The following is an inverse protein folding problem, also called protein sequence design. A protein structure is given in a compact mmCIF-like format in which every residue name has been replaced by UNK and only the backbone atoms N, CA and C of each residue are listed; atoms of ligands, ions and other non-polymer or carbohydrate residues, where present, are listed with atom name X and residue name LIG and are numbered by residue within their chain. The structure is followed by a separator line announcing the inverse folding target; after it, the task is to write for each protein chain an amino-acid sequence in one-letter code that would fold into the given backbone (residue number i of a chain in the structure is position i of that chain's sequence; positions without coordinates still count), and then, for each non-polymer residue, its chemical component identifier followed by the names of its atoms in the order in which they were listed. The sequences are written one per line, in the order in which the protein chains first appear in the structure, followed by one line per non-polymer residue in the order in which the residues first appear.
data_IF_718133352802
#
_entry.id   IF_718133352802
#
_cell.length_a   1.000
_cell.length_b   1.000
_cell.length_c   1.000
_cell.angle_alpha   90.00
_cell.angle_beta   90.00
_cell.angle_gamma   90.00
#
_symmetry.space_group_name_H-M   'P 1'
#
loop_
_entity.id
_entity.type
_entity.pdbx_description
1 polymer ?
#
# COMPACT_ATOMS: atom_id res chain seq x y z
N UNK A 1 -18.14 14.01 24.51
CA UNK A 1 -18.60 13.39 23.46
C UNK A 1 -17.65 13.70 22.11
N UNK A 2 -17.11 13.07 21.58
CA UNK A 2 -16.15 13.27 20.67
C UNK A 2 -16.31 13.30 19.63
N UNK A 3 -15.94 14.54 19.02
CA UNK A 3 -16.37 15.07 17.17
C UNK A 3 -16.24 14.07 16.22
N UNK A 4 -15.65 12.96 16.51
CA UNK A 4 -14.54 11.57 15.52
C UNK A 4 -16.06 10.91 15.32
N UNK A 5 -16.90 10.66 15.54
CA UNK A 5 -18.68 9.82 15.55
C UNK A 5 -19.46 9.93 14.49
N UNK A 6 -19.20 11.50 13.73
CA UNK A 6 -19.99 12.07 13.18
C UNK A 6 -19.37 11.90 11.22
N UNK A 7 -18.48 11.23 11.16
CA UNK A 7 -18.23 11.27 9.86
C UNK A 7 -18.37 9.54 8.94
N UNK A 8 -19.10 8.45 10.36
CA UNK A 8 -19.54 7.17 9.56
C UNK A 8 -21.06 8.01 9.42
N UNK A 9 -21.70 9.15 10.13
CA UNK A 9 -23.01 8.90 10.04
C UNK A 9 -23.26 10.27 8.54
N UNK A 10 -22.25 10.44 7.88
CA UNK A 10 -22.52 11.76 7.33
C UNK A 10 -22.43 11.08 5.61
N UNK A 11 -22.25 9.87 5.14
CA UNK A 11 -22.71 9.17 4.29
C UNK A 11 -24.20 8.80 4.34
N UNK A 12 -24.82 9.86 3.78
CA UNK A 12 -26.09 9.57 3.43
C UNK A 12 -26.71 8.01 3.98
N UNK A 13 -27.13 8.08 5.10
CA UNK A 13 -27.66 7.23 5.92
C UNK A 13 -28.30 5.57 5.29
N UNK A 14 -29.06 6.94 4.10
CA UNK A 14 -29.72 5.94 3.35
C UNK A 14 -28.81 4.94 1.69
N UNK A 15 -27.85 5.08 1.94
CA UNK A 15 -26.75 5.40 0.26
C UNK A 15 -26.02 3.70 0.60
N UNK A 16 -26.08 3.10 1.49
CA UNK A 16 -25.35 1.72 1.69
C UNK A 16 -26.58 0.61 1.93
N UNK A 17 -28.13 1.26 2.16
CA UNK A 17 -29.25 0.61 2.39
C UNK A 17 -29.84 0.73 0.95
N UNK A 18 -29.85 1.37 0.36
CA UNK A 18 -30.28 1.21 -0.95
C UNK A 18 -29.25 0.56 -1.76
N UNK A 19 -27.81 0.53 -1.66
CA UNK A 19 -27.31 -0.96 -2.75
C UNK A 19 -27.97 -2.30 -2.43
N UNK A 20 -27.45 -3.12 -3.51
CA UNK A 20 -28.01 -4.33 -3.45
C UNK A 20 -27.79 -5.12 -2.29
N UNK A 21 -28.16 -6.49 -1.88
CA UNK A 21 -27.57 -7.16 -0.99
C UNK A 21 -26.17 -7.94 -1.94
N UNK A 22 -26.51 -8.15 -2.94
CA UNK A 22 -24.94 -8.51 -3.49
C UNK A 22 -24.82 -7.27 -4.49
N UNK A 23 -23.71 -6.40 -4.29
CA UNK A 23 -22.68 -5.42 -5.36
C UNK A 23 -21.67 -6.17 -5.57
N UNK A 24 -21.36 -5.87 -7.07
CA UNK A 24 -20.44 -6.20 -7.51
C UNK A 24 -19.34 -4.59 -8.25
N UNK A 25 -17.78 -4.67 -8.08
CA UNK A 25 -17.37 -3.33 -8.69
C UNK A 25 -16.65 -3.73 -9.68
N UNK A 26 -17.19 -2.80 -10.24
CA UNK A 26 -16.40 -3.46 -12.39
C UNK A 26 -14.84 -3.40 -12.24
N UNK A 27 -15.09 -4.70 -13.00
CA UNK A 27 -13.18 -6.16 -12.67
C UNK A 27 -12.11 -5.33 -13.38
N UNK A 28 -12.44 -4.00 -14.30
CA UNK A 28 -11.18 -3.30 -15.04
C UNK A 28 -10.70 -2.38 -14.51
N UNK A 29 -11.48 -2.26 -13.17
CA UNK A 29 -11.29 -1.46 -11.88
C UNK A 29 -10.57 -2.13 -11.12
N UNK A 30 -10.47 -2.71 -10.32
CA UNK A 30 -9.83 -3.25 -9.47
C UNK A 30 -9.35 -4.57 -9.69
N UNK A 31 -9.27 -5.49 -10.35
CA UNK A 31 -8.56 -6.90 -11.60
C UNK A 31 -7.03 -6.47 -11.76
N UNK A 32 -7.04 -5.52 -12.17
CA UNK A 32 -5.75 -5.09 -12.72
C UNK A 32 -4.34 -4.53 -11.22
N UNK A 33 -4.96 -3.68 -10.40
CA UNK A 33 -4.26 -3.62 -9.20
C UNK A 33 -4.38 -5.27 -7.86
N UNK A 34 -5.09 -5.51 -8.78
CA UNK A 34 -5.54 -6.82 -7.57
C UNK A 34 -4.69 -8.14 -8.44
N UNK A 35 -4.29 -7.98 -9.46
CA UNK A 35 -3.03 -8.80 -9.88
C UNK A 35 -1.91 -8.49 -9.79
N UNK A 36 -1.91 -6.87 -9.94
CA UNK A 36 0.06 -6.61 -9.38
C UNK A 36 0.26 -7.11 -7.99
N UNK A 37 -0.99 -6.99 -7.40
CA UNK A 37 -1.06 -6.96 -5.71
C UNK A 37 -0.57 -8.69 -5.53
N UNK A 38 -1.13 -9.58 -6.29
CA UNK A 38 -0.94 -11.17 -6.32
C UNK A 38 0.09 -11.17 -6.80
N UNK A 39 0.81 -11.11 -7.21
CA UNK A 39 2.39 -11.49 -8.37
C UNK A 39 3.42 -10.83 -7.50
N UNK A 40 3.13 -9.61 -6.87
CA UNK A 40 4.34 -8.67 -6.28
C UNK A 40 4.46 -9.50 -5.16
N UNK A 41 3.08 -9.93 -4.32
CA UNK A 41 2.77 -11.00 -3.11
C UNK A 41 4.23 -12.03 -3.41
N UNK A 42 3.58 -12.89 -4.03
CA UNK A 42 4.52 -14.26 -4.84
C UNK A 42 5.71 -13.95 -4.85
N UNK A 43 6.08 -12.87 -5.55
CA UNK A 43 7.48 -12.71 -5.19
C UNK A 43 8.22 -12.56 -4.61
N UNK A 44 7.67 -11.78 -2.82
CA UNK A 44 8.18 -11.73 -1.85
C UNK A 44 8.35 -13.07 -0.99
N UNK A 45 7.45 -13.81 -1.34
CA UNK A 45 7.48 -15.09 -0.76
C UNK A 45 9.07 -15.93 -0.33
N UNK A 46 9.42 -16.88 0.40
CA UNK A 46 10.29 -17.54 1.00
C UNK A 46 11.26 -18.30 -0.55
N UNK A 47 12.12 -17.85 -0.56
CA UNK A 47 12.98 -19.15 -1.70
C UNK A 47 12.92 -20.29 -1.95
N UNK A 48 12.65 -21.31 -0.41
CA UNK A 48 12.28 -22.56 -0.13
C UNK A 48 11.89 -22.55 1.11
N UNK A 49 10.82 -23.27 1.17
CA UNK A 49 9.85 -23.32 2.73
C UNK A 49 10.77 -24.63 3.57
N UNK A 50 11.33 -24.26 4.48
CA UNK A 50 12.18 -25.58 5.85
C UNK A 50 10.96 -25.41 6.68
N UNK A 51 10.67 -26.88 6.15
CA UNK A 51 9.96 -27.37 7.62
C UNK A 51 10.29 -27.37 8.89
N UNK A 52 11.71 -27.52 9.20
CA UNK A 52 11.89 -27.21 10.34
C UNK A 52 12.45 -25.98 10.83
N UNK A 53 11.59 -24.55 9.76
CA UNK A 53 11.29 -23.59 10.32
C UNK A 53 10.44 -23.01 10.62
N UNK A 54 9.48 -23.11 12.12
CA UNK A 54 8.57 -22.24 12.07
C UNK A 54 8.03 -21.02 11.50
N UNK A 55 8.95 -20.14 11.75
CA UNK A 55 8.36 -18.83 10.77
C UNK A 55 7.65 -19.38 9.07
N UNK A 56 8.65 -19.96 8.37
CA UNK A 56 8.30 -20.77 7.07
C UNK A 56 6.97 -21.38 7.39
N UNK A 57 7.20 -22.32 8.20
CA UNK A 57 5.51 -22.74 7.91
C UNK A 57 4.09 -21.91 8.41
N UNK A 58 4.56 -20.75 9.27
CA UNK A 58 3.28 -19.54 9.57
C UNK A 58 3.04 -19.21 8.34
N UNK A 59 4.11 -18.73 7.43
CA UNK A 59 4.26 -18.05 6.19
C UNK A 59 3.20 -19.14 4.98
N UNK A 60 3.91 -20.29 5.32
CA UNK A 60 3.47 -21.04 3.95
C UNK A 60 1.55 -21.20 4.33
N UNK A 61 1.15 -21.64 5.87
CA UNK A 61 -0.43 -21.91 6.08
C UNK A 61 -0.99 -20.49 6.19
N UNK A 62 -0.50 -19.14 6.50
CA UNK A 62 -1.20 -18.10 6.00
C UNK A 62 -0.93 -17.85 4.44
N UNK A 63 -0.18 -18.30 3.62
CA UNK A 63 -0.14 -18.24 2.57
C UNK A 63 -1.54 -19.31 1.71
N UNK A 64 -1.71 -20.42 2.29
CA UNK A 64 -2.68 -21.25 2.02
C UNK A 64 -3.77 -20.83 2.69
N UNK A 65 -4.01 -20.24 3.66
CA UNK A 65 -5.53 -19.17 3.77
C UNK A 65 -5.71 -18.64 3.47
N UNK A 66 -4.61 -17.74 2.99
CA UNK A 66 -5.42 -16.15 1.77
C UNK A 66 -5.77 -16.84 0.75
N UNK A 67 -5.15 -17.98 -0.13
CA UNK A 67 -5.13 -18.58 -1.28
C UNK A 67 -6.98 -19.35 -1.32
N UNK A 68 -6.92 -19.62 -0.61
CA UNK A 68 -8.06 -20.87 -0.01
C UNK A 68 -9.24 -19.81 0.09
N UNK A 69 -9.07 -18.47 0.76
CA UNK A 69 -9.82 -17.71 1.00
C UNK A 69 -10.61 -16.48 -0.25
N UNK A 70 -9.56 -16.36 -0.72
CA UNK A 70 -9.05 -15.26 -1.94
C UNK A 70 -10.73 -15.24 -2.57
N UNK A 71 -11.59 -16.43 -2.90
CA UNK A 71 -12.30 -16.19 -4.39
C UNK A 71 -13.53 -15.69 -3.28
N UNK A 72 -14.09 -15.95 -1.82
CA UNK A 72 -15.01 -15.32 -1.06
C UNK A 72 -15.03 -13.82 -0.85
N UNK A 73 -13.79 -13.04 -0.94
CA UNK A 73 -13.34 -11.64 -0.68
C UNK A 73 -13.54 -10.72 -2.19
N UNK A 74 -13.31 -11.75 -3.48
CA UNK A 74 -13.56 -10.83 -4.73
C UNK A 74 -14.52 -9.80 -4.80
N UNK A 75 -14.49 -8.56 -5.12
CA UNK A 75 -16.00 -8.07 -5.30
C UNK A 75 -16.36 -7.85 -6.48
N UNK A 76 -16.90 -9.21 -6.99
CA UNK A 76 -17.51 -10.06 -8.13
C UNK A 76 -18.03 -11.68 -8.35
N UNK A 77 -19.18 -11.27 -8.01
CA UNK A 77 -19.83 -13.07 -7.40
C UNK A 77 -19.17 -13.99 -8.84
N UNK A 78 -19.43 -13.51 -9.99
CA UNK A 78 -18.34 -14.55 -11.21
C UNK A 78 -17.59 -14.75 -10.40
N UNK A 79 -16.57 -13.81 -10.36
CA UNK A 79 -15.31 -13.97 -9.79
C UNK A 79 -14.87 -15.06 -9.00
N UNK A 80 -15.61 -14.59 -7.87
CA UNK A 80 -15.67 -15.67 -6.74
C UNK A 80 -15.60 -17.44 -7.04
N UNK A 81 -16.61 -17.42 -7.95
CA UNK A 81 -17.45 -18.67 -8.37
C UNK A 81 -16.22 -19.48 -9.16
N UNK A 82 -15.65 -18.70 -9.75
CA UNK A 82 -14.88 -18.95 -10.79
C UNK A 82 -13.87 -19.40 -10.48
N UNK A 83 -12.77 -18.56 -9.29
CA UNK A 83 -12.12 -18.89 -8.53
C UNK A 83 -12.10 -19.87 -7.61
N UNK A 84 -13.06 -19.66 -6.79
CA UNK A 84 -12.98 -21.65 -6.10
C UNK A 84 -13.81 -23.03 -7.21
N UNK A 85 -13.76 -22.56 -8.65
CA UNK A 85 -13.80 -23.40 -8.88
C UNK A 85 -12.96 -24.00 -9.61
N UNK A 86 -11.77 -23.38 -10.08
CA UNK A 86 -9.99 -23.42 -10.62
C UNK A 86 -9.49 -24.10 -9.17
N UNK A 87 -9.93 -23.45 -8.55
CA UNK A 87 -8.84 -24.11 -7.04
C UNK A 87 -8.78 -24.97 -6.68
N UNK A 88 -10.24 -25.65 -7.30
CA UNK A 88 -10.38 -27.14 -6.91
C UNK A 88 -10.43 -28.52 -7.72
N UNK A 89 -9.30 -27.69 -9.01
CA UNK A 89 -9.41 -29.00 -10.05
C UNK A 89 -7.86 -29.24 -9.61
N UNK A 90 -7.30 -30.75 -10.49
CA UNK A 90 -5.91 -30.97 -9.44
C UNK A 90 -4.88 -30.26 -10.00
N UNK A 91 -5.25 -29.50 -11.38
CA UNK A 91 -3.89 -28.52 -12.09
C UNK A 91 -3.46 -27.31 -10.90
N UNK A 92 -4.57 -26.67 -10.55
CA UNK A 92 -4.57 -25.56 -9.06
C UNK A 92 -4.79 -25.50 -7.88
N UNK A 93 -4.33 -27.17 -7.39
CA UNK A 93 -4.18 -27.31 -6.21
C UNK A 93 -3.04 -26.56 -5.53
N UNK A 94 -4.04 -25.53 -4.40
CA UNK A 94 -2.81 -24.90 -3.93
C UNK A 94 -1.50 -25.12 -3.15
N UNK A 95 -1.87 -26.50 -2.74
CA UNK A 95 -0.53 -27.30 -1.42
C UNK A 95 0.45 -27.38 -2.05
N UNK A 96 0.42 -28.09 -3.69
CA UNK A 96 1.24 -28.28 -4.58
C UNK A 96 2.29 -26.98 -4.93
N UNK A 97 2.18 -25.56 -4.70
CA UNK A 97 2.80 -24.78 -5.11
C UNK A 97 3.76 -23.90 -3.91
N UNK A 98 3.23 -24.42 -2.94
CA UNK A 98 3.72 -23.45 -1.64
C UNK A 98 4.95 -23.55 -1.01
N UNK A 99 5.49 -24.96 -1.91
CA UNK A 99 7.26 -25.19 -1.60
C UNK A 99 8.19 -23.84 -1.64
N UNK A 100 8.11 -22.90 -2.50
CA UNK A 100 9.35 -22.23 -2.55
C UNK A 100 8.10 -20.71 -3.74
N UNK A 101 8.95 -19.48 -3.31
CA UNK A 101 8.67 -18.09 -4.16
C UNK A 101 8.27 -18.77 -5.63
N UNK A 102 9.28 -19.84 -6.40
CA UNK A 102 9.20 -19.90 -7.66
C UNK A 102 7.67 -21.02 -8.20
N UNK A 103 7.69 -21.80 -7.29
CA UNK A 103 6.55 -22.49 -7.29
C UNK A 103 4.97 -21.52 -7.11
N UNK A 104 5.11 -20.43 -6.16
CA UNK A 104 4.08 -19.76 -5.68
C UNK A 104 3.47 -18.71 -7.15
N UNK A 105 4.70 -18.19 -7.83
CA UNK A 105 5.09 -17.53 -8.78
C UNK A 105 4.47 -18.06 -10.01
N UNK A 106 4.51 -19.70 -10.25
CA UNK A 106 4.10 -19.93 -11.12
C UNK A 106 2.43 -20.33 -11.03
N UNK A 107 1.94 -20.63 -9.32
CA UNK A 107 0.10 -20.74 -9.33
C UNK A 107 0.02 -19.40 -9.54
N UNK A 108 0.42 -18.55 -9.24
CA UNK A 108 -0.88 -16.84 -9.61
C UNK A 108 -0.60 -16.71 -11.29
N UNK A 109 0.62 -17.09 -11.71
CA UNK A 109 0.71 -17.36 -13.46
C UNK A 109 -0.51 -18.04 -13.56
N UNK A 110 -0.81 -18.75 -13.36
CA UNK A 110 -1.29 -20.09 -14.03
C UNK A 110 -2.53 -19.77 -13.67
N UNK A 111 -3.12 -19.23 -12.55
CA UNK A 111 -4.74 -18.99 -12.13
C UNK A 111 -5.06 -17.67 -13.33
N UNK A 112 -4.02 -16.76 -12.92
CA UNK A 112 -4.35 -15.58 -14.14
C UNK A 112 -4.28 -15.89 -15.56
N UNK A 113 -3.45 -17.03 -16.26
CA UNK A 113 -4.00 -17.28 -17.58
C UNK A 113 -5.27 -18.49 -17.41
N UNK A 114 -5.60 -18.67 -16.80
CA UNK A 114 -7.00 -19.61 -16.45
C UNK A 114 -8.01 -18.68 -16.98
N UNK A 115 -7.98 -17.61 -16.21
CA UNK A 115 -8.91 -16.24 -16.27
C UNK A 115 -8.72 -15.86 -17.49
N UNK A 116 -7.86 -15.43 -18.16
CA UNK A 116 -7.15 -14.43 -19.34
C UNK A 116 -7.98 -15.77 -20.21
N UNK A 117 -7.87 -16.71 -20.37
CA UNK A 117 -8.65 -18.11 -21.15
C UNK A 117 -9.88 -17.82 -20.97
N UNK A 118 -10.60 -18.02 -19.83
CA UNK A 118 -12.24 -17.70 -19.46
C UNK A 118 -13.13 -16.39 -20.29
N UNK A 119 -11.90 -15.13 -20.58
CA UNK A 119 -12.40 -13.78 -21.11
C UNK A 119 -11.74 -13.47 -22.51
N UNK A 120 -11.20 -14.85 -23.08
CA UNK A 120 -11.01 -14.59 -24.41
C UNK A 120 -10.04 -13.44 -24.77
N UNK A 121 -8.61 -13.59 -23.85
CA UNK A 121 -7.57 -12.72 -23.98
C UNK A 121 -6.55 -12.96 -25.49
N UNK A 122 -6.84 -12.59 -26.77
CA UNK A 122 -5.91 -12.95 -27.55
C UNK A 122 -4.67 -13.32 -27.07
N UNK A 123 -3.98 -14.16 -27.30
CA UNK A 123 -2.59 -14.85 -27.36
C UNK A 123 -1.06 -14.14 -27.09
N UNK A 124 -1.76 -13.49 -27.59
CA UNK A 124 -0.19 -12.17 -27.93
C UNK A 124 -0.76 -10.84 -26.92
N UNK A 125 -1.27 -10.74 -26.11
CA UNK A 125 -1.54 -10.00 -24.97
C UNK A 125 -1.24 -10.26 -23.58
N UNK A 126 -0.86 -12.17 -24.01
CA UNK A 126 -0.73 -12.62 -22.53
C UNK A 126 0.70 -13.54 -22.11
N UNK A 127 1.59 -12.16 -22.13
CA UNK A 127 2.98 -12.36 -20.80
C UNK A 127 3.47 -14.25 -20.92
N UNK A 128 4.29 -14.64 -21.27
CA UNK A 128 5.03 -15.72 -20.80
C UNK A 128 5.17 -15.44 -19.29
N UNK A 129 5.15 -16.69 -18.72
CA UNK A 129 6.03 -16.73 -17.29
C UNK A 129 7.10 -16.03 -16.85
N UNK A 130 8.11 -16.46 -18.47
CA UNK A 130 9.78 -15.56 -18.40
C UNK A 130 9.19 -14.32 -17.98
N UNK A 131 8.43 -13.57 -19.10
CA UNK A 131 8.23 -12.31 -19.11
C UNK A 131 7.41 -11.56 -18.06
N UNK A 132 6.96 -11.84 -17.47
CA UNK A 132 5.89 -11.87 -15.93
C UNK A 132 6.90 -11.77 -14.90
N UNK A 133 8.04 -12.44 -14.70
CA UNK A 133 9.38 -12.51 -13.58
C UNK A 133 10.16 -11.32 -13.98
N UNK A 134 10.28 -11.29 -15.21
CA UNK A 134 11.17 -10.40 -16.01
C UNK A 134 10.24 -8.85 -15.29
N UNK A 135 9.11 -8.42 -15.40
CA UNK A 135 8.31 -7.77 -15.44
C UNK A 135 8.34 -7.13 -13.36
N UNK A 136 7.90 -8.09 -12.81
CA UNK A 136 7.78 -8.07 -11.12
C UNK A 136 9.37 -8.11 -10.84
N UNK A 137 10.19 -8.91 -10.94
CA UNK A 137 11.76 -9.15 -10.74
C UNK A 137 12.34 -7.47 -10.59
N UNK A 138 11.84 -6.05 -11.21
CA UNK A 138 12.68 -4.96 -11.29
C UNK A 138 12.09 -3.91 -9.98
N UNK A 139 11.02 -4.51 -9.26
CA UNK A 139 10.41 -3.88 -8.00
C UNK A 139 10.84 -5.06 -6.61
N UNK A 140 12.03 -6.00 -6.90
CA UNK A 140 12.38 -6.62 -5.81
C UNK A 140 13.49 -5.70 -5.12
N UNK A 141 13.46 -5.82 -3.67
CA UNK A 141 14.37 -5.14 -2.74
C UNK A 141 14.96 -6.09 -1.93
N UNK A 142 16.46 -5.85 -1.35
CA UNK A 142 17.38 -6.88 -0.88
C UNK A 142 16.64 -6.79 0.56
N UNK A 143 16.99 -8.01 1.51
CA UNK A 143 17.11 -7.75 3.07
C UNK A 143 17.49 -6.28 3.38
N UNK A 144 18.78 -6.01 3.62
CA UNK A 144 19.59 -4.78 3.55
C UNK A 144 19.16 -4.05 3.24
N UNK A 145 18.74 -3.46 2.44
CA UNK A 145 18.25 -2.39 1.09
C UNK A 145 16.41 -2.05 2.07
N UNK A 146 15.75 -2.29 3.16
CA UNK A 146 14.67 -1.59 3.44
C UNK A 146 14.78 -2.18 5.42
N UNK A 147 15.12 -0.62 5.50
CA UNK A 147 15.21 -0.26 7.54
C UNK A 147 14.54 0.39 7.83
N UNK A 148 13.54 -0.20 8.84
CA UNK A 148 12.92 0.76 9.75
C UNK A 148 13.45 2.06 9.96
N UNK A 149 12.44 3.12 9.82
CA UNK A 149 13.04 4.14 10.21
C UNK A 149 12.48 5.02 11.15
N UNK A 150 13.82 5.04 12.33
CA UNK A 150 14.13 5.21 13.70
C UNK A 150 12.99 6.24 14.17
N UNK A 151 12.72 6.24 15.36
CA UNK A 151 11.26 6.95 15.75
C UNK A 151 11.48 8.65 15.58
N UNK A 152 12.97 9.00 15.19
CA UNK A 152 13.35 10.59 15.52
C UNK A 152 13.06 10.87 13.90
N UNK A 153 12.83 9.62 13.06
CA UNK A 153 13.11 10.37 11.18
C UNK A 153 11.54 10.38 10.94
N UNK A 154 10.67 9.80 11.61
CA UNK A 154 9.39 10.06 11.39
C UNK A 154 8.59 11.05 11.17
N UNK A 155 9.10 12.16 11.74
CA UNK A 155 8.67 13.51 11.20
C UNK A 155 9.42 14.30 10.24
N UNK A 156 10.24 13.87 9.40
CA UNK A 156 11.30 14.09 8.35
C UNK A 156 10.57 13.50 7.34
N UNK A 157 10.07 11.77 7.42
CA UNK A 157 10.11 10.87 6.57
C UNK A 157 8.67 10.71 6.47
N UNK A 158 7.75 11.93 5.82
CA UNK A 158 6.45 12.10 5.34
C UNK A 158 6.00 11.31 4.41
N UNK A 159 5.43 9.94 4.07
CA UNK A 159 4.82 9.24 3.47
C UNK A 159 5.99 8.62 2.00
N UNK A 160 7.25 8.63 2.61
CA UNK A 160 7.99 7.83 1.91
C UNK A 160 8.17 6.57 2.14
N UNK A 161 7.52 5.24 1.30
CA UNK A 161 7.78 3.78 1.61
C UNK A 161 9.17 3.37 1.47
N UNK A 162 9.62 2.39 1.14
CA UNK A 162 10.69 2.07 0.84
C UNK A 162 11.35 2.61 -0.62
N UNK A 163 11.82 3.70 0.01
CA UNK A 163 12.09 5.04 -1.55
C UNK A 163 13.44 5.23 -0.62
N UNK A 164 14.40 5.53 -1.65
CA UNK A 164 16.36 5.33 -1.70
C UNK A 164 16.64 6.92 -1.50
N UNK A 165 16.12 8.02 -0.90
CA UNK A 165 16.88 9.32 -0.78
C UNK A 165 17.98 9.03 0.66
N UNK A 166 17.85 7.74 1.02
CA UNK A 166 18.75 7.62 2.27
C UNK A 166 19.76 6.89 2.19
N UNK A 167 20.19 5.96 0.92
CA UNK A 167 20.77 5.11 1.00
C UNK A 167 22.01 4.59 -0.26
N UNK A 168 21.96 6.18 -1.32
CA UNK A 168 23.26 5.90 -1.90
C UNK A 168 22.81 4.96 -3.09
N UNK A 169 21.90 4.04 -3.27
CA UNK A 169 21.48 3.66 -4.14
C UNK A 169 21.05 4.11 -5.88
N UNK A 170 21.12 3.71 -7.02
CA UNK A 170 20.95 3.99 -7.98
C UNK A 170 19.66 3.06 -8.22
N UNK A 171 18.69 3.13 -7.70
CA UNK A 171 17.26 2.47 -7.72
C UNK A 171 16.26 3.83 -8.92
N UNK A 172 15.78 2.53 -10.21
CA UNK A 172 15.12 4.18 -10.39
C UNK A 172 13.30 3.76 -9.99
N UNK A 173 13.28 5.38 -9.72
CA UNK A 173 12.46 6.28 -8.92
C UNK A 173 11.28 5.06 -9.58
N UNK A 174 10.69 4.35 -9.22
CA UNK A 174 9.21 3.08 -9.39
C UNK A 174 7.91 3.96 -8.49
N UNK A 175 6.90 4.45 -9.21
CA UNK A 175 5.90 5.21 -8.20
C UNK A 175 4.49 3.95 -8.70
N UNK A 176 3.74 3.61 -8.47
CA UNK A 176 2.97 2.91 -9.13
C UNK A 176 1.36 4.11 -8.57
N UNK A 177 0.29 3.99 -10.06
CA UNK A 177 0.04 5.28 -10.03
C UNK A 177 -1.57 4.25 -10.29
N UNK A 178 -2.61 4.47 -9.62
CA UNK A 178 -3.75 4.06 -10.25
C UNK A 178 -4.76 4.87 -11.36
N UNK A 179 -4.65 4.93 -11.98
CA UNK A 179 -5.56 5.19 -12.70
C UNK A 179 -6.95 5.10 -13.37
N UNK A 180 -8.13 5.22 -13.21
CA UNK A 180 -9.21 4.97 -13.87
C UNK A 180 -9.58 6.35 -14.95
N UNK A 181 -10.07 5.42 -15.52
CA UNK A 181 -10.15 6.91 -16.85
C UNK A 181 -11.40 6.11 -17.14
N UNK A 182 -12.52 7.14 -17.12
CA UNK A 182 -13.95 7.12 -17.50
C UNK A 182 -13.65 6.87 -19.27
N UNK A 183 -14.59 6.23 -20.27
CA UNK A 183 -14.46 6.44 -21.74
C UNK A 183 -15.38 7.57 -21.83
N UNK A 184 -16.15 7.29 -21.40
CA UNK A 184 -17.20 8.36 -22.06
C UNK A 184 -16.86 9.57 -21.98
N UNK A 185 -16.78 10.14 -21.09
CA UNK A 185 -16.22 11.70 -20.08
C UNK A 185 -14.53 11.89 -20.55
N UNK A 186 -13.54 11.14 -20.63
CA UNK A 186 -12.38 10.92 -20.76
C UNK A 186 -11.88 11.58 -19.59
N UNK A 187 -12.39 11.52 -18.86
CA UNK A 187 -12.16 11.91 -17.27
C UNK A 187 -11.37 10.89 -16.43
N UNK A 188 -10.19 11.30 -16.26
CA UNK A 188 -8.93 10.87 -15.26
C UNK A 188 -9.21 10.46 -13.89
N UNK A 189 -9.89 10.01 -13.54
CA UNK A 189 -9.60 9.87 -11.84
C UNK A 189 -8.29 9.35 -11.47
N UNK A 190 -7.35 10.21 -11.22
CA UNK A 190 -6.18 9.88 -10.74
C UNK A 190 -6.45 9.34 -8.96
N UNK A 191 -6.09 8.05 -8.60
CA UNK A 191 -6.00 7.62 -7.13
C UNK A 191 -4.39 7.94 -6.87
N UNK A 192 -3.88 10.12 -6.95
CA UNK A 192 -3.09 9.79 -6.42
C UNK A 192 -3.41 9.63 -4.86
N UNK A 193 -2.60 9.77 -3.85
CA UNK A 193 -2.72 10.03 -2.16
C UNK A 193 -2.21 11.57 -3.09
N UNK A 194 -2.70 12.37 -2.99
CA UNK A 194 -2.61 13.93 -2.78
C UNK A 194 -1.85 14.50 -1.97
N UNK A 195 -0.49 14.31 -2.36
CA UNK A 195 0.57 15.17 -1.07
C UNK A 195 0.07 16.44 -0.45
N UNK A 196 -0.64 16.74 -0.09
CA UNK A 196 -1.40 17.71 1.11
C UNK A 196 0.22 18.10 1.50
N UNK A 197 0.39 19.31 1.20
CA UNK A 197 1.65 20.17 1.14
C UNK A 197 0.73 21.41 2.20
N UNK A 198 0.31 20.54 2.83
CA UNK A 198 -0.12 22.03 3.87
C UNK A 198 0.63 22.66 4.37
N UNK A 199 0.64 23.75 4.02
CA UNK A 199 1.51 25.13 4.58
C UNK A 199 0.56 24.84 6.42
N UNK A 200 1.68 23.92 7.22
CA UNK A 200 1.39 23.76 8.51
C UNK A 200 2.89 23.76 9.08
N UNK A 201 3.47 25.16 8.90
CA UNK A 201 3.93 25.68 10.05
C UNK A 201 4.08 27.36 9.41
N UNK A 202 3.15 27.87 10.27
CA UNK A 202 3.26 29.39 10.55
C UNK A 202 3.00 29.40 12.14
N UNK A 203 3.35 28.09 12.71
CA UNK A 203 3.40 28.51 14.68
C UNK A 203 3.91 29.89 14.31
N UNK A 204 3.53 31.06 14.61
CA UNK A 204 4.03 32.29 15.51
C UNK A 204 4.65 32.22 16.45
N UNK A 205 5.78 31.93 16.01
CA UNK A 205 6.82 32.89 17.36
C UNK A 205 6.64 32.99 18.92
N UNK A 206 6.07 32.51 19.47
CA UNK A 206 5.76 32.54 21.05
C UNK A 206 7.01 32.56 21.40
N UNK A 207 7.64 31.90 21.09
CA UNK A 207 9.47 31.80 21.55
C UNK A 207 10.20 33.39 21.76
N UNK A 208 10.04 33.84 20.51
CA UNK A 208 10.66 35.14 20.00
C UNK A 208 10.09 36.30 20.58
N UNK A 209 8.73 36.39 21.49
CA UNK A 209 8.05 37.65 21.83
C UNK A 209 8.38 36.99 23.36
N UNK A 210 8.51 35.84 23.98
CA UNK A 210 8.85 35.87 24.89
C UNK A 210 10.44 36.28 25.45
N UNK A 211 11.47 35.67 24.15
CA UNK A 211 12.94 36.32 24.25
C UNK A 211 12.70 37.76 24.45
N UNK A 212 12.21 39.16 23.68
CA UNK A 212 11.81 40.26 23.64
C UNK A 212 11.48 40.80 24.90
N UNK A 213 10.68 40.18 25.42
CA UNK A 213 10.22 40.31 26.46
C UNK A 213 10.91 40.38 27.75
N UNK A 214 11.98 39.05 27.76
CA UNK A 214 12.75 39.12 28.90
C UNK A 214 14.11 39.90 29.04
N UNK A 215 14.60 40.25 27.50
CA UNK A 215 15.50 41.18 26.77
C UNK A 215 15.07 42.55 28.05
N UNK A 216 13.86 43.00 27.56
CA UNK A 216 13.61 44.84 27.69
C UNK A 216 13.29 44.59 29.51
N UNK A 217 12.33 43.79 29.90
CA UNK A 217 12.80 43.07 31.56
C UNK A 217 14.26 43.61 32.03
N UNK A 218 15.13 42.60 31.54
CA UNK A 218 16.56 42.62 32.23
C UNK A 218 17.14 44.35 31.67
N UNK A 219 17.04 44.72 31.18
CA UNK A 219 17.54 45.98 30.42
C UNK A 219 16.80 46.70 31.56
N UNK A 220 15.35 47.09 31.71
CA UNK A 220 14.83 48.32 33.00
C UNK A 220 15.36 47.89 34.29
N UNK A 221 15.71 46.90 34.36
CA UNK A 221 16.18 46.29 36.11
C UNK A 221 17.20 46.70 36.05
N UNK A 222 18.38 47.19 35.22
CA UNK A 222 19.52 47.61 35.27
C UNK A 222 19.15 48.99 34.91
N UNK A 223 18.74 49.58 34.22
CA UNK A 223 18.49 51.64 34.67
C UNK A 223 17.42 51.43 36.01
N UNK A 224 17.30 50.67 36.84
CA UNK A 224 16.47 51.37 37.93
C UNK A 224 17.55 50.68 38.72
N UNK A 225 18.56 49.91 38.92
CA UNK A 225 19.64 49.78 39.31
C UNK A 225 20.73 50.65 39.86
N UNK A 226 20.92 51.09 38.31
CA UNK A 226 21.77 52.63 37.89
C UNK A 226 20.98 53.77 38.39
N UNK A 227 19.77 54.16 38.58
CA UNK A 227 19.03 55.21 39.04
C UNK A 227 19.02 55.15 40.68
N UNK A 228 18.83 54.04 41.25
CA UNK A 228 19.34 53.90 42.47
C UNK A 228 20.63 54.09 43.24
N UNK A 229 21.48 53.89 41.81
CA UNK A 229 23.03 53.81 42.70
C UNK A 229 23.39 55.69 42.55
N UNK A 230 22.72 56.13 41.73
CA UNK A 230 23.08 57.68 41.45
C UNK A 230 23.05 58.64 42.04
N UNK A 231 22.22 58.25 43.00
CA UNK A 231 21.37 59.11 44.38
C UNK A 231 22.23 58.95 45.77
#
# INVERSE_FOLDING_TARGET
MNSDNNEFIDVDENYFEKLSEYTSVRTHVWGPPAWFFLHSMAMAYPKKINEDNFEHIRIRNSMFSFLSNLGNILPCNLCSVSYNGYIKEPSFEISKYLGSRAKLCYFIYLIHERVNRKLGVPQCYRPSFKKVIKKFGKFLVGPDQCKLTKIEQQTKNTMVGCDTKKHNMDFKKYKSIVTVIDKDTNKIENFEIKENFGNVYSSTSNSKILLVLFIIFFLSTIVLIYIQFKK
#
